data_IF_438752034075
#
_entry.id   IF_438752034075
#
_cell.length_a   1.000
_cell.length_b   1.000
_cell.length_c   1.000
_cell.angle_alpha   90.00
_cell.angle_beta   90.00
_cell.angle_gamma   90.00
#
_symmetry.space_group_name_H-M   'P 1'
#
loop_
_entity.id
_entity.type
_entity.pdbx_description
1 polymer ?
#
# COMPACT_ATOMS: atom_id res chain seq x y z
N UNK A 1 7.62 -29.49 -8.27
CA UNK A 1 8.97 -28.70 -8.05
C UNK A 1 9.31 -28.79 -9.18
N UNK A 2 9.65 -30.33 -9.91
CA UNK A 2 10.57 -30.38 -10.92
C UNK A 2 9.88 -29.71 -12.56
N UNK A 3 8.46 -30.33 -12.44
CA UNK A 3 8.31 -29.36 -13.48
C UNK A 3 7.35 -28.47 -13.52
N UNK A 4 7.57 -27.78 -12.34
CA UNK A 4 7.36 -26.38 -12.41
C UNK A 4 8.54 -25.54 -13.16
N UNK A 5 9.01 -26.00 -12.19
CA UNK A 5 11.12 -25.47 -12.76
C UNK A 5 11.43 -25.60 -14.29
N UNK A 6 10.81 -27.09 -14.83
CA UNK A 6 11.35 -26.99 -15.88
C UNK A 6 10.06 -26.23 -16.89
N UNK A 7 9.11 -25.71 -16.49
CA UNK A 7 7.97 -24.91 -17.34
C UNK A 7 8.78 -23.75 -17.20
N UNK A 8 8.93 -22.83 -15.60
CA UNK A 8 9.07 -21.73 -15.31
C UNK A 8 10.48 -21.15 -14.80
N UNK A 9 11.29 -22.14 -14.45
CA UNK A 9 12.63 -21.90 -13.69
C UNK A 9 13.47 -21.12 -14.33
N UNK A 10 13.67 -20.46 -16.19
CA UNK A 10 13.94 -19.38 -16.52
C UNK A 10 13.34 -18.30 -16.26
N UNK A 11 12.15 -17.71 -16.00
CA UNK A 11 11.92 -16.02 -15.19
C UNK A 11 11.61 -16.90 -13.82
N UNK A 12 11.43 -17.52 -13.02
CA UNK A 12 11.33 -17.76 -11.56
C UNK A 12 12.62 -17.88 -10.92
N UNK A 13 12.32 -16.83 -9.44
CA UNK A 13 13.65 -16.93 -8.22
C UNK A 13 14.99 -15.92 -8.90
N UNK A 14 14.26 -14.29 -10.10
CA UNK A 14 15.13 -13.10 -10.26
C UNK A 14 16.14 -13.80 -10.87
N UNK A 15 16.19 -14.30 -12.55
CA UNK A 15 16.78 -14.60 -13.54
C UNK A 15 18.10 -13.41 -14.14
N UNK A 16 17.67 -12.48 -14.04
CA UNK A 16 17.99 -11.56 -13.91
C UNK A 16 19.06 -10.64 -12.92
N UNK A 17 19.07 -11.08 -12.12
CA UNK A 17 19.18 -10.81 -10.28
C UNK A 17 20.70 -11.29 -10.19
N UNK A 18 21.24 -10.23 -9.42
CA UNK A 18 22.30 -10.81 -8.60
C UNK A 18 22.84 -11.79 -8.17
N UNK A 19 21.60 -12.59 -7.36
CA UNK A 19 21.87 -13.84 -7.13
C UNK A 19 20.56 -14.10 -7.25
N UNK A 20 20.76 -15.95 -7.33
CA UNK A 20 19.36 -16.55 -7.53
C UNK A 20 18.66 -16.47 -6.36
N UNK A 21 17.33 -17.26 -6.11
CA UNK A 21 16.45 -17.17 -5.18
C UNK A 21 17.16 -18.33 -4.10
N UNK A 22 17.79 -18.81 -4.81
CA UNK A 22 18.92 -20.32 -3.98
C UNK A 22 19.77 -19.68 -3.45
N UNK A 23 20.69 -19.02 -4.13
CA UNK A 23 21.88 -18.37 -3.20
C UNK A 23 21.31 -17.31 -2.35
N UNK A 24 20.55 -17.01 -2.22
CA UNK A 24 19.54 -15.89 -1.53
C UNK A 24 19.29 -16.26 0.29
N UNK A 25 18.58 -17.39 -0.16
CA UNK A 25 18.26 -18.66 0.55
C UNK A 25 19.05 -19.05 1.71
N UNK A 26 20.46 -19.48 1.05
CA UNK A 26 21.74 -20.12 1.39
C UNK A 26 22.18 -18.95 1.95
N UNK A 27 22.15 -17.79 1.70
CA UNK A 27 23.71 -17.08 2.54
C UNK A 27 22.95 -15.87 3.03
N UNK A 28 21.80 -15.20 3.31
CA UNK A 28 21.29 -14.73 4.07
C UNK A 28 20.06 -14.95 4.71
N UNK A 29 19.73 -16.33 4.48
CA UNK A 29 18.62 -16.86 5.68
C UNK A 29 19.03 -17.86 6.06
N UNK A 30 20.52 -18.09 6.44
CA UNK A 30 20.91 -19.54 7.17
C UNK A 30 20.37 -20.23 8.45
N UNK A 31 19.99 -18.83 9.16
CA UNK A 31 19.02 -19.83 10.60
C UNK A 31 18.08 -20.29 10.13
N UNK A 32 17.55 -20.61 8.95
CA UNK A 32 16.21 -21.09 8.33
C UNK A 32 16.77 -22.76 8.16
N UNK A 33 18.37 -22.89 7.98
CA UNK A 33 19.06 -24.42 7.84
C UNK A 33 18.94 -24.92 9.24
N UNK A 34 18.36 -24.90 10.22
CA UNK A 34 18.02 -25.28 11.43
C UNK A 34 16.92 -25.97 11.80
N UNK A 35 16.40 -26.56 10.08
CA UNK A 35 15.30 -27.68 10.20
C UNK A 35 14.12 -26.55 10.20
N UNK A 36 13.86 -25.49 10.43
CA UNK A 36 12.21 -24.77 9.85
C UNK A 36 12.10 -24.23 8.68
N UNK A 37 11.08 -24.13 8.39
CA UNK A 37 9.77 -24.17 7.39
C UNK A 37 9.35 -22.46 7.65
N UNK A 38 9.84 -21.67 6.98
CA UNK A 38 8.88 -20.44 7.56
C UNK A 38 7.89 -20.06 6.40
N UNK A 39 6.72 -20.39 6.51
CA UNK A 39 5.40 -19.75 5.62
C UNK A 39 4.71 -18.96 5.62
N UNK A 40 4.62 -17.94 6.68
CA UNK A 40 4.44 -16.84 6.84
C UNK A 40 4.77 -15.65 6.52
N UNK A 41 5.97 -15.50 5.44
CA UNK A 41 5.86 -14.46 4.68
C UNK A 41 5.20 -13.30 4.30
N UNK A 42 3.71 -13.92 4.32
CA UNK A 42 2.54 -12.70 3.78
C UNK A 42 2.19 -11.78 5.04
N UNK A 43 2.74 -12.84 6.38
CA UNK A 43 2.45 -11.96 7.77
C UNK A 43 3.71 -11.35 8.14
N UNK A 44 4.44 -11.68 8.54
CA UNK A 44 5.84 -10.83 8.48
C UNK A 44 6.91 -11.40 8.19
N UNK A 45 7.26 -10.70 6.83
CA UNK A 45 8.58 -11.69 6.41
C UNK A 45 9.78 -11.48 7.42
N UNK A 46 10.92 -12.33 7.21
CA UNK A 46 12.26 -12.31 7.51
C UNK A 46 13.13 -11.46 7.12
N UNK A 47 13.61 -10.60 7.61
CA UNK A 47 15.10 -9.76 7.44
C UNK A 47 16.22 -10.44 7.15
N UNK A 48 16.66 -10.25 6.10
CA UNK A 48 18.27 -10.84 5.62
C UNK A 48 19.28 -10.67 6.96
N UNK A 49 20.07 -11.54 7.02
CA UNK A 49 21.58 -11.27 7.65
C UNK A 49 22.29 -10.41 7.11
N UNK A 50 22.60 -10.08 5.95
CA UNK A 50 23.24 -8.97 5.27
C UNK A 50 22.65 -7.61 5.73
N UNK A 51 21.16 -7.94 5.40
CA UNK A 51 20.64 -6.32 5.97
C UNK A 51 20.90 -5.86 7.49
N UNK A 52 20.98 -6.64 8.31
CA UNK A 52 20.73 -6.51 9.79
C UNK A 52 22.65 -5.85 9.73
N UNK A 53 23.30 -6.66 9.30
CA UNK A 53 24.95 -6.77 9.19
C UNK A 53 25.12 -5.04 8.83
N UNK A 54 23.97 -4.62 7.63
CA UNK A 54 24.77 -3.53 6.81
C UNK A 54 23.90 -2.66 7.73
N UNK A 55 22.95 -2.45 8.51
CA UNK A 55 22.38 -1.87 9.39
C UNK A 55 23.15 -1.49 10.63
N UNK A 56 23.78 -2.24 11.08
CA UNK A 56 24.81 -2.28 12.53
C UNK A 56 26.06 -1.87 11.63
N UNK A 57 26.29 -1.76 11.02
CA UNK A 57 27.86 -1.53 10.07
C UNK A 57 27.48 0.18 10.89
N UNK A 58 26.40 0.53 9.59
CA UNK A 58 25.92 1.94 9.53
C UNK A 58 25.53 3.03 10.46
N UNK A 59 24.42 2.26 11.54
CA UNK A 59 25.09 2.73 13.28
C UNK A 59 26.56 2.97 13.93
N UNK A 60 27.07 1.79 14.02
CA UNK A 60 28.64 1.68 14.36
C UNK A 60 29.34 3.09 13.95
N UNK A 61 29.55 3.10 12.64
CA UNK A 61 30.37 4.29 11.98
C UNK A 61 29.76 5.41 11.50
N UNK A 62 28.52 5.38 11.59
CA UNK A 62 28.10 6.97 11.32
C UNK A 62 27.35 7.98 12.38
N UNK A 63 27.52 9.29 12.26
CA UNK A 63 26.71 9.74 13.61
C UNK A 63 25.48 10.63 12.59
N UNK A 64 24.80 10.28 13.34
CA UNK A 64 22.81 10.94 13.11
C UNK A 64 22.56 12.05 13.91
N UNK A 65 22.63 13.19 13.32
CA UNK A 65 22.25 13.99 13.96
C UNK A 65 20.45 14.14 13.80
N UNK A 66 20.03 15.53 14.52
CA UNK A 66 18.75 15.73 14.70
C UNK A 66 18.35 16.84 13.21
N UNK A 67 18.17 16.22 12.36
CA UNK A 67 18.36 17.13 10.72
C UNK A 67 17.38 18.44 10.69
N UNK A 68 16.74 19.24 12.23
CA UNK A 68 16.42 20.17 12.68
C UNK A 68 17.26 21.15 13.12
N UNK A 69 18.73 20.52 13.45
CA UNK A 69 20.06 21.17 13.96
C UNK A 69 20.21 21.88 12.92
N UNK A 70 21.36 23.13 13.32
CA UNK A 70 22.08 23.82 12.39
C UNK A 70 23.61 23.25 13.01
N UNK A 71 23.94 21.86 11.90
CA UNK A 71 25.06 21.81 11.69
C UNK A 71 25.36 20.80 10.47
N UNK A 72 26.63 20.74 10.19
CA UNK A 72 27.28 19.72 9.28
C UNK A 72 26.20 18.19 9.34
N UNK A 73 26.35 17.76 10.41
CA UNK A 73 25.79 16.24 10.66
C UNK A 73 24.49 16.49 10.19
N UNK A 74 23.54 17.68 10.74
CA UNK A 74 22.15 17.71 11.10
C UNK A 74 21.62 17.80 8.87
N UNK A 75 22.83 18.54 8.17
CA UNK A 75 22.66 18.57 6.94
C UNK A 75 22.85 17.16 6.40
N UNK A 76 23.61 16.28 6.57
CA UNK A 76 23.88 14.87 5.56
C UNK A 76 22.54 14.24 6.23
N UNK A 77 22.13 14.31 8.08
CA UNK A 77 21.10 13.49 7.72
C UNK A 77 19.67 14.13 7.26
N UNK A 78 19.61 14.67 7.48
CA UNK A 78 18.20 15.78 5.98
C UNK A 78 18.48 14.93 4.65
N UNK A 79 19.99 15.26 3.95
CA UNK A 79 20.10 14.73 2.55
C UNK A 79 19.59 13.07 2.40
N UNK A 80 20.25 12.43 3.95
CA UNK A 80 20.02 10.92 3.73
C UNK A 80 18.65 10.29 3.92
N UNK A 81 17.62 11.10 4.29
CA UNK A 81 16.11 11.14 4.56
C UNK A 81 15.69 11.54 2.71
N UNK A 82 16.23 12.56 2.38
CA UNK A 82 15.28 12.93 1.15
C UNK A 82 15.90 12.12 0.13
N UNK A 83 17.16 11.39 0.27
CA UNK A 83 17.39 10.29 -0.85
C UNK A 83 16.34 8.87 -0.33
N UNK A 84 16.13 8.35 0.51
CA UNK A 84 15.62 7.47 1.04
C UNK A 84 14.34 8.00 0.68
N UNK A 85 13.46 8.80 1.17
CA UNK A 85 11.91 9.19 0.07
C UNK A 85 12.46 9.01 -1.58
N UNK A 86 13.59 9.15 -2.28
CA UNK A 86 13.62 9.39 -3.45
C UNK A 86 13.53 7.88 -4.11
N UNK A 87 14.41 7.21 -3.28
CA UNK A 87 14.44 5.58 -3.57
C UNK A 87 13.20 5.08 -3.64
N UNK A 88 12.01 5.40 -2.49
CA UNK A 88 10.60 4.72 -2.54
C UNK A 88 9.93 5.45 -3.46
N UNK A 89 10.13 6.36 -4.20
CA UNK A 89 9.24 7.33 -4.79
C UNK A 89 9.69 6.41 -6.44
N UNK A 90 11.13 6.23 -6.33
CA UNK A 90 11.60 5.58 -8.06
C UNK A 90 10.87 4.35 -8.20
N UNK A 91 11.07 3.49 -6.91
CA UNK A 91 10.24 1.96 -6.83
C UNK A 91 9.02 1.93 -6.84
N UNK A 92 8.16 2.80 -6.93
CA UNK A 92 6.89 2.92 -7.54
C UNK A 92 6.66 3.78 -8.61
N UNK A 93 7.85 3.85 -9.02
CA UNK A 93 7.12 4.61 -10.47
C UNK A 93 6.53 5.61 -10.14
N UNK A 94 6.62 6.82 -9.40
CA UNK A 94 6.09 7.63 -8.63
C UNK A 94 6.90 9.13 -8.85
N UNK A 95 6.16 10.04 -9.20
CA UNK A 95 7.25 11.59 -9.87
C UNK A 95 7.21 12.27 -8.37
N UNK A 96 8.48 12.30 -8.46
CA UNK A 96 8.00 13.81 -7.10
C UNK A 96 7.36 15.08 -7.20
N UNK A 97 7.00 15.22 -8.44
CA UNK A 97 6.35 16.56 -8.88
C UNK A 97 4.49 16.30 -8.35
N UNK A 98 4.34 14.79 -8.57
CA UNK A 98 2.90 14.58 -8.16
C UNK A 98 2.89 14.33 -6.71
N UNK A 99 3.44 13.69 -6.57
CA UNK A 99 3.50 12.52 -5.31
C UNK A 99 4.56 12.62 -4.15
N UNK A 100 4.44 12.67 -2.68
CA UNK A 100 5.62 13.30 -1.97
C UNK A 100 5.23 11.62 -0.73
N UNK A 101 6.54 11.23 -0.52
CA UNK A 101 6.46 10.14 0.06
C UNK A 101 6.60 10.61 1.91
N UNK A 102 5.77 9.78 2.61
CA UNK A 102 5.62 10.21 4.05
C UNK A 102 5.98 8.86 4.60
N UNK A 103 6.99 8.54 5.45
CA UNK A 103 6.87 7.70 6.30
C UNK A 103 6.08 7.59 7.83
N UNK A 104 5.75 6.48 8.18
CA UNK A 104 4.77 5.88 9.39
C UNK A 104 5.61 5.11 9.87
N UNK A 105 4.84 4.23 10.77
CA UNK A 105 4.91 3.15 11.55
C UNK A 105 4.43 1.99 10.71
N UNK A 106 3.50 2.28 10.01
CA UNK A 106 3.39 1.10 9.47
C UNK A 106 1.91 1.45 8.29
N UNK A 107 1.69 0.59 7.83
CA UNK A 107 0.20 0.52 6.58
C UNK A 107 -1.06 1.21 7.65
N UNK A 108 -1.22 0.36 8.71
CA UNK A 108 -2.08 0.78 9.81
C UNK A 108 -2.24 2.41 10.28
N UNK A 109 -1.47 2.61 9.91
CA UNK A 109 -0.63 3.99 10.69
C UNK A 109 -1.12 4.91 10.04
N UNK A 110 -0.76 4.74 8.45
CA UNK A 110 -1.13 5.79 7.32
C UNK A 110 -2.05 5.56 6.99
N UNK A 111 -3.21 4.50 7.05
CA UNK A 111 -4.37 4.42 6.44
C UNK A 111 -5.31 5.39 8.04
N UNK A 112 -4.82 5.25 9.09
CA UNK A 112 -5.83 6.15 9.93
C UNK A 112 -4.99 7.30 9.68
N UNK A 113 -4.20 7.74 9.66
CA UNK A 113 -3.81 9.08 9.56
C UNK A 113 -4.61 9.86 7.81
N UNK A 114 -4.74 8.98 7.08
CA UNK A 114 -5.77 9.25 6.10
C UNK A 114 -7.31 9.26 6.36
N UNK A 115 -7.84 8.62 7.07
CA UNK A 115 -9.34 8.43 7.64
C UNK A 115 -9.14 10.04 8.45
N UNK A 116 -7.98 10.02 9.63
CA UNK A 116 -8.42 11.42 10.41
C UNK A 116 -8.49 12.40 9.79
N UNK A 117 -7.50 12.64 8.42
CA UNK A 117 -7.05 14.14 7.81
C UNK A 117 -7.91 14.29 6.65
N UNK A 118 -8.52 13.06 5.90
CA UNK A 118 -9.63 13.51 4.82
C UNK A 118 -10.16 14.39 4.97
N UNK A 119 -10.99 15.45 4.41
CA UNK A 119 -11.87 16.59 4.17
C UNK A 119 -13.27 15.78 3.76
N UNK A 120 -13.69 14.82 4.55
CA UNK A 120 -15.11 14.42 5.06
C UNK A 120 -16.01 15.13 5.18
N UNK A 121 -16.92 15.36 4.00
CA UNK A 121 -18.54 15.86 4.45
C UNK A 121 -19.73 14.87 4.45
N UNK A 122 -20.69 15.57 4.44
CA UNK A 122 -21.91 15.04 4.20
C UNK A 122 -22.11 14.23 2.93
N UNK A 123 -21.97 14.82 2.02
CA UNK A 123 -21.58 14.27 0.62
C UNK A 123 -20.69 13.46 0.19
N UNK A 124 -19.65 13.15 0.77
CA UNK A 124 -18.65 12.33 0.66
C UNK A 124 -19.17 10.66 0.99
N UNK A 125 -18.45 9.84 0.04
CA UNK A 125 -19.10 8.28 0.55
C UNK A 125 -17.75 7.39 0.19
N UNK A 126 -17.70 6.93 1.59
CA UNK A 126 -16.23 5.91 1.79
C UNK A 126 -16.88 4.64 1.03
N UNK A 127 -15.83 4.40 0.17
CA UNK A 127 -16.33 2.96 -0.62
C UNK A 127 -14.86 2.09 -0.44
N UNK A 128 -15.26 0.48 0.02
CA UNK A 128 -14.09 -0.19 0.47
C UNK A 128 -14.86 -1.46 -0.17
N UNK A 129 -13.73 -2.70 -0.22
CA UNK A 129 -14.28 -3.97 -0.48
C UNK A 129 -14.38 -5.15 0.28
N UNK A 130 -14.74 -6.33 0.50
CA UNK A 130 -14.78 -6.88 1.51
C UNK A 130 -13.31 -7.58 1.88
N UNK A 131 -12.84 -7.78 1.11
CA UNK A 131 -11.44 -8.62 0.68
C UNK A 131 -10.56 -7.22 1.67
N UNK A 132 -11.04 -6.20 1.90
CA UNK A 132 -9.88 -5.01 2.42
C UNK A 132 -9.37 -5.56 4.02
N UNK A 133 -8.55 -5.06 4.11
CA UNK A 133 -7.77 -5.46 5.42
C UNK A 133 -8.37 -4.69 6.55
N UNK A 134 -8.63 -5.06 8.02
CA UNK A 134 -9.54 -4.53 9.00
C UNK A 134 -8.71 -2.78 9.17
N UNK A 135 -7.51 -2.64 8.64
CA UNK A 135 -7.50 -0.92 8.88
C UNK A 135 -8.12 -0.20 7.94
N UNK A 136 -8.11 -0.95 6.82
CA UNK A 136 -8.83 0.42 5.55
C UNK A 136 -10.28 0.35 6.19
N UNK A 137 -11.09 -1.01 6.54
CA UNK A 137 -12.43 -0.90 6.89
C UNK A 137 -12.95 0.08 8.33
N UNK A 138 -11.90 0.06 8.98
CA UNK A 138 -11.48 1.30 10.01
C UNK A 138 -11.99 2.97 10.08
N UNK A 139 -11.69 2.97 8.28
CA UNK A 139 -11.37 4.40 8.24
C UNK A 139 -12.99 4.89 7.90
N UNK A 140 -14.01 3.89 7.72
CA UNK A 140 -15.17 4.41 8.01
C UNK A 140 -15.49 4.91 9.30
N UNK A 141 -15.05 4.66 10.08
CA UNK A 141 -16.03 5.78 11.35
C UNK A 141 -15.43 7.01 11.53
N UNK A 142 -14.07 7.19 10.50
CA UNK A 142 -13.95 8.55 10.68
C UNK A 142 -14.77 9.47 9.42
N UNK A 143 -15.01 8.65 8.58
CA UNK A 143 -16.30 9.12 7.51
C UNK A 143 -17.46 9.59 8.28
N UNK A 144 -18.03 8.28 8.88
CA UNK A 144 -19.11 8.06 9.48
C UNK A 144 -19.14 9.24 10.78
N UNK A 145 -18.16 9.63 11.46
CA UNK A 145 -17.96 10.54 12.23
C UNK A 145 -18.56 12.10 11.69
N UNK A 146 -17.46 12.46 10.29
CA UNK A 146 -18.41 13.50 10.18
C UNK A 146 -19.57 13.90 8.79
N UNK A 147 -20.40 12.51 9.11
CA UNK A 147 -21.77 12.23 8.46
C UNK A 147 -21.84 11.86 7.42
N UNK A 148 -20.67 11.58 6.66
CA UNK A 148 -20.06 10.74 4.95
C UNK A 148 -21.31 9.13 4.86
N UNK A 149 -21.62 8.81 4.07
CA UNK A 149 -21.58 7.32 4.02
C UNK A 149 -20.45 6.35 4.08
N UNK A 150 -21.18 5.16 4.08
CA UNK A 150 -19.99 4.09 3.79
C UNK A 150 -20.77 2.80 3.10
N UNK A 151 -20.11 2.35 2.26
CA UNK A 151 -20.90 1.16 1.44
C UNK A 151 -19.39 0.25 1.22
N UNK A 152 -20.15 -0.98 1.59
CA UNK A 152 -19.35 -2.50 1.23
C UNK A 152 -19.28 -2.46 -0.01
N UNK A 153 -18.63 -3.10 -1.11
CA UNK A 153 -18.64 -3.68 -2.41
C UNK A 153 -18.23 -5.18 -2.88
N UNK A 154 -18.97 -5.87 -3.50
CA UNK A 154 -18.66 -6.70 -3.84
C UNK A 154 -17.79 -6.26 -5.61
N UNK A 155 -16.33 -7.07 -5.57
CA UNK A 155 -15.81 -6.89 -6.84
C UNK A 155 -17.03 -8.53 -7.59
N UNK A 156 -17.59 -7.79 -8.58
CA UNK A 156 -17.96 -8.48 -9.51
C UNK A 156 -16.96 -8.87 -10.88
N UNK A 157 -16.51 -10.22 -10.98
CA UNK A 157 -15.43 -11.00 -11.91
C UNK A 157 -15.99 -10.44 -13.40
N UNK A 158 -15.92 -9.46 -14.63
CA UNK A 158 -16.56 -9.49 -15.37
C UNK A 158 -15.83 -10.82 -16.24
N UNK A 159 -16.58 -11.96 -16.71
CA UNK A 159 -16.57 -13.03 -17.60
C UNK A 159 -15.91 -12.39 -19.13
N UNK A 160 -14.78 -12.28 -19.24
CA UNK A 160 -14.22 -12.35 -20.71
C UNK A 160 -14.86 -12.74 -21.56
N UNK A 161 -16.12 -12.47 -22.25
CA UNK A 161 -16.30 -13.16 -23.51
C UNK A 161 -15.08 -13.17 -24.77
N UNK A 162 -14.67 -14.50 -24.66
CA UNK A 162 -13.29 -14.48 -25.64
C UNK A 162 -14.35 -13.20 -27.32
N UNK A 163 -13.24 -12.22 -27.47
CA UNK A 163 -13.38 -11.96 -28.64
C UNK A 163 -13.60 -9.87 -28.88
N UNK A 164 -13.05 -9.24 -27.76
CA UNK A 164 -13.95 -8.16 -27.67
C UNK A 164 -12.25 -7.47 -27.18
N UNK A 165 -11.75 -6.45 -28.18
CA UNK A 165 -10.76 -6.14 -28.09
C UNK A 165 -11.18 -4.67 -27.50
N UNK A 166 -10.74 -4.61 -25.68
CA UNK A 166 -11.19 -3.50 -25.73
C UNK A 166 -10.50 -2.19 -25.50
N UNK A 167 -10.87 -1.44 -26.33
CA UNK A 167 -10.27 -0.33 -26.75
C UNK A 167 -10.83 0.79 -25.70
N UNK A 168 -11.06 0.70 -24.53
CA UNK A 168 -11.22 1.30 -23.31
C UNK A 168 -10.98 0.28 -22.22
N UNK A 169 -10.26 0.51 -20.77
CA UNK A 169 -9.96 -0.13 -19.70
C UNK A 169 -10.65 -1.36 -19.26
N UNK A 170 -10.10 -1.94 -18.65
CA UNK A 170 -11.13 -2.92 -17.43
C UNK A 170 -12.37 -2.49 -16.88
N UNK A 171 -13.57 -2.47 -17.27
CA UNK A 171 -14.63 -2.22 -16.63
C UNK A 171 -14.80 -3.09 -15.33
N UNK A 172 -13.90 -2.52 -14.01
CA UNK A 172 -14.70 -3.43 -12.81
C UNK A 172 -15.89 -3.31 -12.29
N UNK A 173 -16.87 -4.53 -13.09
CA UNK A 173 -18.32 -4.80 -11.95
C UNK A 173 -18.58 -4.72 -10.69
N UNK A 174 -19.00 -3.74 -10.13
CA UNK A 174 -19.43 -3.69 -8.14
C UNK A 174 -20.58 -3.70 -8.17
N UNK A 175 -20.88 -4.58 -7.00
CA UNK A 175 -22.08 -4.73 -6.55
C UNK A 175 -22.23 -3.70 -5.35
N UNK A 176 -23.02 -3.03 -4.82
CA UNK A 176 -22.95 -2.10 -3.21
C UNK A 176 -23.87 -3.24 -2.61
N UNK A 177 -23.28 -3.31 -1.50
CA UNK A 177 -24.29 -3.45 -0.07
C UNK A 177 -24.99 -2.35 0.68
N UNK A 178 -25.21 -2.80 1.64
CA UNK A 178 -26.75 -1.40 2.52
C UNK A 178 -24.98 -0.56 2.92
N UNK A 179 -25.76 0.42 2.86
CA UNK A 179 -25.15 1.92 3.00
C UNK A 179 -24.80 1.77 4.60
N UNK A 180 -24.14 2.27 5.22
CA UNK A 180 -24.13 2.61 6.78
C UNK A 180 -24.31 4.44 6.61
N UNK A 181 -24.39 4.73 7.09
CA UNK A 181 -24.44 6.67 8.01
C UNK A 181 -25.18 6.52 9.54
N UNK A 182 -24.00 7.06 10.06
CA UNK A 182 -25.12 7.40 11.36
C UNK A 182 -26.34 8.15 11.67
N UNK A 183 -27.09 7.64 11.99
CA UNK A 183 -28.07 8.47 12.25
C UNK A 183 -28.28 9.42 13.40
N UNK A 184 -28.10 10.57 12.84
CA UNK A 184 -27.94 12.06 13.10
C UNK A 184 -29.40 12.45 12.87
N UNK A 185 -30.21 12.36 13.92
CA UNK A 185 -31.83 12.83 14.02
C UNK A 185 -32.28 13.89 13.30
N UNK A 186 -32.59 13.64 11.98
CA UNK A 186 -33.34 14.92 11.30
C UNK A 186 -32.72 16.14 10.71
N UNK A 187 -32.90 16.05 9.98
CA UNK A 187 -33.96 17.14 8.56
C UNK A 187 -33.62 16.76 7.21
N UNK A 188 -34.13 16.10 6.57
CA UNK A 188 -34.99 17.22 5.23
C UNK A 188 -34.30 16.15 3.89
N UNK A 189 -35.26 15.93 2.99
CA UNK A 189 -35.48 15.74 1.93
C UNK A 189 -34.16 14.63 0.85
N UNK A 190 -35.45 13.72 0.62
CA UNK A 190 -35.50 13.32 -0.54
C UNK A 190 -35.17 14.21 -1.88
N UNK A 191 -34.60 14.64 -2.49
CA UNK A 191 -34.31 15.00 -3.78
C UNK A 191 -33.08 14.27 -4.27
N UNK A 192 -33.50 14.01 -5.55
CA UNK A 192 -33.43 12.99 -6.89
C UNK A 192 -31.66 13.55 -7.23
N UNK A 193 -31.07 13.59 -6.72
CA UNK A 193 -29.36 14.41 -6.63
C UNK A 193 -29.30 13.69 -8.31
N UNK A 194 -28.85 14.54 -9.57
CA UNK A 194 -28.47 14.03 -10.70
C UNK A 194 -26.78 14.28 -11.00
N UNK A 195 -26.57 13.94 -11.64
CA UNK A 195 -24.78 13.75 -11.78
C UNK A 195 -24.15 15.60 -11.79
N UNK A 196 -24.09 15.40 -10.39
CA UNK A 196 -22.56 15.99 -9.89
C UNK A 196 -21.80 15.60 -10.09
N UNK A 197 -20.33 16.12 -10.66
CA UNK A 197 -18.68 15.81 -11.29
C UNK A 197 -18.58 15.34 -9.29
N UNK A 198 -18.24 14.10 -9.36
CA UNK A 198 -17.86 13.70 -7.89
C UNK A 198 -16.84 13.02 -8.06
N UNK A 199 -15.71 13.89 -7.40
CA UNK A 199 -14.30 13.92 -7.29
C UNK A 199 -14.37 12.51 -6.67
N UNK A 200 -13.77 11.54 -7.61
CA UNK A 200 -13.33 10.32 -6.96
C UNK A 200 -12.09 10.65 -6.61
N UNK A 201 -11.73 9.94 -5.08
CA UNK A 201 -10.29 9.70 -4.85
C UNK A 201 -10.21 8.56 -4.58
N UNK A 202 -9.39 7.89 -5.57
CA UNK A 202 -8.63 6.36 -5.50
C UNK A 202 -7.57 6.16 -4.21
N UNK A 203 -7.79 5.98 -3.33
CA UNK A 203 -6.74 5.10 -2.30
C UNK A 203 -5.19 4.16 -2.74
N UNK A 204 -5.63 3.73 -3.53
CA UNK A 204 -5.18 2.83 -3.53
C UNK A 204 -4.38 2.43 -5.07
N UNK A 205 -4.92 3.25 -6.34
CA UNK A 205 -4.82 3.18 -7.68
C UNK A 205 -3.74 3.98 -8.09
N UNK A 206 -2.85 3.26 -8.43
CA UNK A 206 -1.92 3.73 -9.33
C UNK A 206 -2.36 3.68 -10.97
N UNK A 207 -2.50 4.95 -11.58
CA UNK A 207 -2.64 5.32 -12.65
C UNK A 207 -1.25 4.19 -14.00
N UNK A 208 -1.63 3.30 -14.56
CA UNK A 208 -0.49 2.67 -15.33
C UNK A 208 0.08 4.13 -16.61
#
# INVERSE_FOLDING_TARGET
>A
MEEFLKEFGDYYGYPDGPKSITEIRETEFKRLDQGVVYLDHAGSTLYSELQMENIFNDFTSSVYGNPHSQSDISSTTSEIIADARRQVLEYFNASPEDYSCVFTSGATAALKIVGETFPWTQDSNFVYTMENHNSVLGIREYALGKGASACAVDIEEAANQPGQLASSGPFIKVKPRAVQTRNTSKLQNEESRGPFARRIFSLFFHPE
#
